data_IF_782748318222
#
_entry.id   IF_782748318222
#
_cell.length_a   1.000
_cell.length_b   1.000
_cell.length_c   1.000
_cell.angle_alpha   90.00
_cell.angle_beta   90.00
_cell.angle_gamma   90.00
#
_symmetry.space_group_name_H-M   'P 1'
#
loop_
_entity.id
_entity.type
_entity.pdbx_description
1 polymer ?
#
# COMPACT_ATOMS: atom_id res chain seq x y z
N UNK A 1 9.00 15.13 1.50
CA UNK A 1 9.61 13.52 1.60
C UNK A 1 10.84 13.57 0.55
N UNK A 2 12.20 13.30 0.92
CA UNK A 2 12.40 12.71 0.16
C UNK A 2 12.63 10.81 -0.49
N UNK A 3 12.26 11.33 -1.74
CA UNK A 3 11.84 10.07 -2.72
C UNK A 3 12.39 8.21 -2.32
N UNK A 4 13.87 8.69 -2.13
CA UNK A 4 15.06 7.47 -1.26
C UNK A 4 14.47 7.05 0.15
N UNK A 5 14.15 8.27 1.06
CA UNK A 5 13.49 7.71 2.15
C UNK A 5 12.59 6.94 2.36
N UNK A 6 10.89 7.73 1.13
CA UNK A 6 9.74 6.33 1.35
C UNK A 6 10.36 5.26 1.16
N UNK A 7 10.98 5.04 -0.49
CA UNK A 7 11.39 3.51 -0.30
C UNK A 7 12.08 2.85 0.67
N UNK A 8 12.42 3.21 1.70
CA UNK A 8 13.34 2.86 2.57
C UNK A 8 12.29 2.67 3.65
N UNK A 9 11.20 3.07 3.77
CA UNK A 9 10.18 3.09 4.37
C UNK A 9 8.92 1.79 4.25
N UNK A 10 8.97 2.05 3.29
CA UNK A 10 8.38 0.82 2.65
C UNK A 10 8.88 -0.82 3.00
N UNK A 11 9.92 -0.59 2.77
CA UNK A 11 10.89 -1.67 2.84
C UNK A 11 10.55 -2.26 3.92
N UNK A 12 11.21 -1.17 5.15
CA UNK A 12 11.24 -1.61 5.94
C UNK A 12 9.97 -1.88 6.90
N UNK A 13 8.67 -1.67 6.59
CA UNK A 13 7.29 -1.81 6.99
C UNK A 13 6.61 -3.17 6.64
N UNK A 14 7.48 -3.50 5.55
CA UNK A 14 7.14 -4.78 4.70
C UNK A 14 7.80 -5.87 5.53
N UNK A 15 9.42 -5.75 5.51
CA UNK A 15 9.67 -6.76 6.27
C UNK A 15 9.15 -6.85 7.91
N UNK A 16 9.05 -5.70 8.35
CA UNK A 16 8.44 -5.71 9.67
C UNK A 16 7.31 -6.67 9.57
N UNK A 17 5.97 -6.45 9.16
CA UNK A 17 5.36 -7.22 8.36
C UNK A 17 5.78 -8.57 8.23
N UNK A 18 6.35 -9.06 7.19
CA UNK A 18 6.34 -10.67 7.34
C UNK A 18 7.66 -11.24 8.65
N UNK A 19 7.89 -10.67 9.16
CA UNK A 19 8.80 -11.03 10.40
C UNK A 19 7.78 -11.63 11.56
N UNK A 20 6.84 -10.43 11.88
CA UNK A 20 5.74 -10.41 12.61
C UNK A 20 4.78 -12.36 11.52
N UNK A 21 4.28 -12.02 10.92
CA UNK A 21 3.85 -12.84 10.57
C UNK A 21 4.23 -14.45 10.80
N UNK A 22 6.31 -14.45 10.01
CA UNK A 22 6.43 -15.86 10.50
C UNK A 22 6.60 -16.02 12.08
N UNK A 23 7.06 -15.32 12.98
CA UNK A 23 6.81 -14.97 14.60
C UNK A 23 5.35 -15.85 14.55
N UNK A 24 4.33 -15.41 14.17
CA UNK A 24 2.60 -15.97 14.52
C UNK A 24 2.68 -17.28 14.56
N UNK A 25 3.05 -17.39 12.85
CA UNK A 25 2.90 -19.21 12.40
C UNK A 25 3.78 -20.01 13.12
N UNK A 26 5.03 -19.85 14.09
CA UNK A 26 5.47 -20.54 14.21
C UNK A 26 5.75 -20.79 15.80
N UNK A 27 4.88 -19.82 16.55
CA UNK A 27 4.13 -19.75 18.00
C UNK A 27 3.08 -20.70 18.03
N UNK A 28 3.60 -21.61 19.37
CA UNK A 28 3.12 -22.66 19.74
C UNK A 28 1.87 -21.84 20.90
N UNK A 29 2.52 -20.99 21.40
CA UNK A 29 0.89 -20.48 22.36
C UNK A 29 0.23 -19.60 21.52
N UNK A 30 -1.13 -19.44 21.88
CA UNK A 30 -2.09 -18.85 21.26
C UNK A 30 -1.84 -17.03 21.61
N UNK A 31 -1.72 -17.19 23.02
CA UNK A 31 -1.93 -15.86 23.26
C UNK A 31 -0.60 -14.90 22.86
N UNK A 32 0.76 -15.56 22.64
CA UNK A 32 2.04 -14.67 21.84
C UNK A 32 1.41 -14.83 20.28
N UNK A 33 1.35 -16.14 19.54
CA UNK A 33 0.65 -16.05 18.10
C UNK A 33 -0.47 -14.51 17.94
N UNK A 34 -1.24 -14.35 18.72
CA UNK A 34 -2.52 -13.49 18.89
C UNK A 34 -1.60 -12.00 18.65
N UNK A 35 -0.97 -12.04 19.25
CA UNK A 35 0.29 -10.45 19.97
C UNK A 35 0.88 -10.29 18.60
N UNK A 36 1.60 -11.21 17.31
CA UNK A 36 2.55 -11.05 16.36
C UNK A 36 1.14 -11.24 15.43
N UNK A 37 0.34 -11.34 15.26
CA UNK A 37 -0.59 -10.92 14.34
C UNK A 37 -1.14 -9.70 14.41
N UNK A 38 -1.28 -9.42 15.74
CA UNK A 38 -1.29 -7.81 16.21
C UNK A 38 -0.23 -6.96 15.61
N UNK A 39 1.15 -7.30 15.71
CA UNK A 39 1.72 -6.70 14.92
C UNK A 39 1.89 -6.42 13.58
N UNK A 40 1.82 -7.64 13.09
CA UNK A 40 1.68 -7.96 11.44
C UNK A 40 0.70 -7.01 11.08
N UNK A 41 -0.73 -6.77 11.27
CA UNK A 41 -1.69 -5.79 10.77
C UNK A 41 -1.47 -4.27 11.14
N UNK A 42 -0.38 -3.98 12.65
CA UNK A 42 -0.15 -2.78 12.61
C UNK A 42 0.56 -1.76 11.14
N UNK A 43 1.75 -3.28 11.14
CA UNK A 43 2.79 -3.18 9.93
C UNK A 43 2.47 -2.97 8.59
N UNK A 44 1.26 -4.16 8.12
CA UNK A 44 0.69 -3.76 7.30
C UNK A 44 0.16 -2.41 7.24
N UNK A 45 -0.86 -1.65 8.36
CA UNK A 45 -1.68 -0.12 8.16
C UNK A 45 -0.32 0.85 7.83
N UNK A 46 0.86 0.98 8.46
CA UNK A 46 1.79 1.51 8.08
C UNK A 46 2.33 1.44 6.35
N UNK A 47 2.14 0.15 5.94
CA UNK A 47 2.99 0.22 4.90
C UNK A 47 1.88 0.35 3.49
N UNK A 48 0.45 0.57 4.06
CA UNK A 48 -0.57 0.74 3.51
C UNK A 48 -0.24 2.19 3.20
N UNK A 49 -0.09 2.88 4.69
CA UNK A 49 0.10 4.57 4.49
C UNK A 49 0.95 5.30 3.46
N UNK A 50 2.29 4.22 3.96
CA UNK A 50 4.03 4.33 3.13
C UNK A 50 3.40 4.86 2.05
N UNK A 51 2.51 3.82 1.52
CA UNK A 51 2.29 3.20 -0.20
C UNK A 51 1.40 4.60 -1.23
N UNK A 52 0.31 4.81 0.06
CA UNK A 52 -0.46 5.91 -0.25
C UNK A 52 0.48 7.22 -0.36
N UNK A 53 1.07 7.70 0.67
CA UNK A 53 1.94 8.58 0.07
C UNK A 53 3.05 8.43 -1.12
N UNK A 54 3.57 7.66 -1.19
CA UNK A 54 4.38 7.65 -2.26
C UNK A 54 3.42 7.71 -3.77
N UNK A 55 2.07 7.45 -3.79
CA UNK A 55 1.54 6.92 -5.16
C UNK A 55 1.16 8.33 -5.24
N UNK A 56 0.88 9.51 -4.24
CA UNK A 56 0.09 10.69 -3.86
C UNK A 56 1.90 11.54 -4.69
N UNK A 57 2.63 11.47 -4.06
CA UNK A 57 4.01 11.61 -4.38
C UNK A 57 4.29 11.46 -5.71
N UNK A 58 4.15 10.30 -6.66
CA UNK A 58 4.31 10.21 -7.87
C UNK A 58 3.08 10.64 -8.62
N UNK A 59 1.66 10.76 -8.26
CA UNK A 59 0.82 11.26 -9.13
C UNK A 59 0.89 13.08 -9.26
N UNK A 60 1.00 13.67 -8.21
CA UNK A 60 1.61 15.38 -8.00
C UNK A 60 2.65 15.11 -8.82
N UNK A 61 4.13 14.45 -8.83
CA UNK A 61 5.49 14.69 -9.89
C UNK A 61 4.99 13.98 -10.60
N UNK A 62 3.50 13.75 -11.51
CA UNK A 62 3.17 13.16 -13.15
C UNK A 62 2.80 14.47 -13.40
N UNK A 63 1.52 15.17 -12.38
CA UNK A 63 0.63 16.25 -12.88
C UNK A 63 1.76 17.58 -13.23
N UNK A 64 2.92 17.84 -12.51
CA UNK A 64 3.93 18.63 -12.83
C UNK A 64 4.61 18.82 -13.63
N UNK A 65 4.78 17.55 -14.24
CA UNK A 65 5.24 17.48 -15.56
C UNK A 65 4.19 17.30 -16.63
N UNK A 66 3.13 16.88 -16.59
CA UNK A 66 2.30 17.52 -17.65
C UNK A 66 2.41 19.21 -17.57
N UNK A 67 1.78 19.60 -16.79
CA UNK A 67 2.09 21.23 -16.62
C UNK A 67 3.22 21.75 -17.42
N UNK A 68 4.15 21.36 -17.41
CA UNK A 68 5.77 21.46 -17.96
C UNK A 68 5.74 21.01 -19.41
N UNK A 69 4.78 19.87 -20.14
CA UNK A 69 4.65 20.03 -21.08
C UNK A 69 3.55 20.72 -21.65
N UNK A 70 2.54 21.14 -21.21
CA UNK A 70 1.46 22.23 -21.62
C UNK A 70 0.32 21.20 -21.79
N UNK A 71 0.60 20.41 -21.21
CA UNK A 71 -0.98 18.74 -21.42
C UNK A 71 -1.53 19.38 -19.93
N UNK A 72 -2.48 20.16 -20.31
CA UNK A 72 -4.00 20.01 -18.90
C UNK A 72 -4.52 18.42 -18.56
N UNK A 73 -4.46 18.59 -17.27
CA UNK A 73 -4.88 17.20 -16.83
C UNK A 73 -6.20 17.05 -17.00
N UNK A 74 -6.88 17.78 -17.37
CA UNK A 74 -8.13 16.99 -18.55
C UNK A 74 -7.64 16.30 -19.95
N UNK A 75 -6.23 15.24 -19.86
CA UNK A 75 -6.00 14.64 -20.88
C UNK A 75 -5.95 13.69 -20.71
N UNK A 76 -6.05 13.11 -19.16
CA UNK A 76 -6.17 11.72 -18.43
C UNK A 76 -7.30 11.14 -19.20
N UNK A 77 -7.20 9.96 -19.50
CA UNK A 77 -8.72 9.25 -19.41
C UNK A 77 -9.07 8.78 -18.42
N UNK A 78 -10.30 9.76 -17.63
CA UNK A 78 -10.78 9.32 -16.13
C UNK A 78 -10.19 7.32 -16.60
N UNK A 79 -9.98 6.94 -15.05
CA UNK A 79 -9.97 5.40 -14.97
C UNK A 79 -11.28 4.98 -14.51
N UNK A 80 -11.97 4.49 -15.83
CA UNK A 80 -13.11 4.31 -15.34
C UNK A 80 -13.24 3.66 -13.83
N UNK A 81 -14.39 3.06 -13.15
CA UNK A 81 -14.19 2.42 -12.15
C UNK A 81 -14.34 1.04 -12.29
N UNK A 82 -13.03 0.22 -12.04
CA UNK A 82 -13.00 -1.00 -12.38
C UNK A 82 -14.44 -1.78 -11.86
N UNK A 83 -15.22 -2.02 -12.84
CA UNK A 83 -16.57 -2.80 -12.70
C UNK A 83 -16.61 -4.11 -11.94
N UNK A 84 -16.79 -3.92 -10.97
CA UNK A 84 -17.18 -5.04 -10.09
C UNK A 84 -17.93 -5.95 -10.42
N UNK A 85 -16.95 -7.51 -10.59
CA UNK A 85 -17.81 -8.42 -11.16
C UNK A 85 -19.29 -8.90 -10.34
N UNK A 86 -20.05 -8.71 -11.43
CA UNK A 86 -21.52 -9.62 -10.79
C UNK A 86 -21.04 -11.28 -10.18
N UNK A 87 -21.04 -11.25 -9.02
CA UNK A 87 -20.91 -11.92 -8.39
C UNK A 87 -22.42 -12.88 -8.29
N UNK A 88 -22.79 -13.50 -9.87
CA UNK A 88 -23.75 -14.23 -10.03
C UNK A 88 -24.28 -15.19 -9.00
N UNK A 89 -25.39 -14.73 -8.44
CA UNK A 89 -25.88 -15.62 -7.60
C UNK A 89 -26.47 -16.79 -8.78
N UNK A 90 -26.57 -17.93 -8.38
CA UNK A 90 -27.16 -19.05 -8.83
C UNK A 90 -27.18 -20.12 -8.70
N UNK A 91 -27.43 -20.99 -8.36
CA UNK A 91 -27.77 -22.86 -7.67
C UNK A 91 -27.37 -22.73 -6.30
#
# INVERSE_FOLDING_TARGET
MNKLATTTTIRLFLTQALTARAAALETKSLVESDQHWSQFDEAINRLLDALSVSEEAGMLGLLERFELLGVSAAAFPAVAPAQAEPVGGAL
#
